data_IF_980702499621
#
_entry.id   IF_980702499621
#
_cell.length_a   1.000
_cell.length_b   1.000
_cell.length_c   1.000
_cell.angle_alpha   90.00
_cell.angle_beta   90.00
_cell.angle_gamma   90.00
#
_symmetry.space_group_name_H-M   'P 1'
#
loop_
_entity.id
_entity.type
_entity.pdbx_description
1 polymer ?
#
# COMPACT_ATOMS: atom_id res chain seq x y z
N UNK A 1 -13.02 6.26 42.53
CA UNK A 1 -13.00 5.47 40.80
C UNK A 1 -13.43 6.26 39.68
N UNK A 2 -12.68 6.94 38.66
CA UNK A 2 -13.09 7.83 38.01
C UNK A 2 -14.54 7.11 37.22
N UNK A 3 -15.25 8.10 36.65
CA UNK A 3 -17.02 7.96 36.27
C UNK A 3 -16.48 7.64 34.44
N UNK A 4 -17.29 6.71 33.60
CA UNK A 4 -16.90 6.50 32.68
C UNK A 4 -17.75 7.85 31.87
N UNK A 5 -17.26 8.49 31.03
CA UNK A 5 -17.76 9.72 30.09
C UNK A 5 -18.98 9.18 29.21
N UNK A 6 -20.34 10.08 28.82
CA UNK A 6 -20.84 9.94 28.05
C UNK A 6 -20.99 9.29 27.14
N UNK A 7 -19.80 9.47 26.25
CA UNK A 7 -19.30 8.93 24.62
C UNK A 7 -18.96 7.80 25.14
N UNK A 8 -17.82 7.23 26.26
CA UNK A 8 -17.83 5.66 26.27
C UNK A 8 -19.00 4.70 26.50
N UNK A 9 -19.98 5.80 27.25
CA UNK A 9 -21.52 4.98 27.19
C UNK A 9 -22.21 4.67 26.08
N UNK A 10 -22.33 5.87 25.30
CA UNK A 10 -23.13 5.74 24.18
C UNK A 10 -22.12 4.67 22.79
N UNK A 11 -20.80 4.63 22.95
CA UNK A 11 -19.96 3.82 21.97
C UNK A 11 -20.14 2.38 22.83
N UNK A 12 -20.66 2.06 24.41
CA UNK A 12 -21.02 0.96 24.71
C UNK A 12 -22.57 0.25 24.31
N UNK A 13 -23.38 1.21 24.39
CA UNK A 13 -24.82 1.41 23.71
C UNK A 13 -24.60 0.50 22.22
N UNK A 14 -24.03 1.37 21.37
CA UNK A 14 -23.84 0.83 20.29
C UNK A 14 -23.17 -0.70 19.46
N UNK A 15 -22.54 -0.76 20.80
CA UNK A 15 -21.28 -2.22 20.69
C UNK A 15 -20.28 -1.80 19.93
N UNK A 16 -19.34 -0.58 20.43
CA UNK A 16 -18.14 -0.12 19.83
C UNK A 16 -17.39 0.40 20.74
N UNK A 17 -18.18 -0.06 21.62
CA UNK A 17 -16.82 0.57 23.01
C UNK A 17 -15.68 0.21 23.41
N UNK A 18 -14.53 0.38 23.01
CA UNK A 18 -13.44 -0.23 24.08
C UNK A 18 -13.50 -0.56 25.25
N UNK A 19 -13.28 -1.92 26.13
CA UNK A 19 -13.01 -2.48 27.19
C UNK A 19 -14.81 -2.16 27.96
N UNK A 20 -15.41 -2.92 27.10
CA UNK A 20 -16.88 -3.39 26.90
C UNK A 20 -16.53 -4.08 28.75
N UNK A 21 -15.91 -5.09 28.35
CA UNK A 21 -16.24 -5.86 30.27
C UNK A 21 -15.79 -5.15 31.38
N UNK A 22 -14.91 -4.30 31.43
CA UNK A 22 -14.73 -3.49 32.06
C UNK A 22 -16.05 -2.25 32.28
N UNK A 23 -16.72 -1.69 31.74
CA UNK A 23 -17.88 -1.25 31.88
C UNK A 23 -18.94 -1.56 32.00
N UNK A 24 -19.21 -2.98 31.76
CA UNK A 24 -20.06 -3.78 32.65
C UNK A 24 -20.07 -4.09 33.53
N UNK A 25 -18.66 -4.45 34.14
CA UNK A 25 -18.42 -4.54 35.51
C UNK A 25 -18.71 -3.11 36.59
N UNK A 26 -18.46 -2.07 36.07
CA UNK A 26 -18.34 -0.55 36.73
C UNK A 26 -19.99 -0.37 36.67
N UNK A 27 -20.89 -0.84 35.16
CA UNK A 27 -22.14 -0.14 35.58
C UNK A 27 -22.79 -1.37 36.46
N UNK A 28 -22.37 -2.49 36.95
CA UNK A 28 -22.77 -3.39 38.16
C UNK A 28 -22.31 -2.56 39.51
N UNK A 29 -21.53 -1.74 39.48
CA UNK A 29 -20.84 -1.53 40.99
C UNK A 29 -20.91 0.02 41.15
N UNK A 30 -21.37 1.00 40.55
CA UNK A 30 -21.34 2.10 40.20
C UNK A 30 -22.87 2.67 40.14
N UNK A 31 -23.64 2.87 40.23
CA UNK A 31 -24.99 3.43 40.87
C UNK A 31 -25.61 4.53 39.53
N UNK A 32 -24.43 6.10 39.97
CA UNK A 32 -24.43 7.19 38.72
C UNK A 32 -23.92 6.54 37.44
N UNK A 33 -23.28 5.95 37.53
CA UNK A 33 -23.01 4.90 35.69
C UNK A 33 -24.15 4.45 35.25
N UNK A 34 -24.95 3.69 36.00
CA UNK A 34 -26.39 2.90 35.55
C UNK A 34 -27.49 3.71 35.00
N UNK A 35 -27.65 4.83 36.47
CA UNK A 35 -28.57 6.02 35.88
C UNK A 35 -28.10 6.46 34.69
N UNK A 36 -27.31 7.19 34.60
CA UNK A 36 -26.66 7.82 33.05
C UNK A 36 -26.99 7.17 31.86
N UNK A 37 -26.15 5.76 32.30
CA UNK A 37 -26.29 4.82 30.95
C UNK A 37 -28.10 4.43 30.78
N UNK A 38 -28.74 4.17 31.82
CA UNK A 38 -30.29 3.80 31.27
C UNK A 38 -30.62 5.17 31.02
N UNK A 39 -30.35 6.49 30.86
CA UNK A 39 -30.85 7.50 30.10
C UNK A 39 -30.51 7.85 28.77
N UNK A 40 -29.42 7.32 29.01
CA UNK A 40 -29.13 7.45 26.99
C UNK A 40 -29.61 5.96 26.59
N UNK A 41 -29.32 5.16 27.23
CA UNK A 41 -30.12 3.96 26.06
C UNK A 41 -31.72 4.54 26.48
N UNK A 42 -32.58 4.40 26.76
CA UNK A 42 -33.50 5.20 26.64
C UNK A 42 -33.97 6.31 25.65
N UNK A 43 -33.14 7.36 25.54
CA UNK A 43 -33.06 8.60 24.33
C UNK A 43 -32.93 7.55 23.57
N UNK A 44 -31.79 6.88 22.83
CA UNK A 44 -31.24 6.29 21.94
C UNK A 44 -32.19 5.46 21.47
N UNK A 45 -32.98 4.47 22.12
CA UNK A 45 -34.28 3.55 21.91
C UNK A 45 -35.64 4.70 21.31
N UNK A 46 -36.02 5.46 20.98
CA UNK A 46 -36.73 6.22 20.33
C UNK A 46 -36.35 6.24 19.08
N UNK A 47 -34.99 6.45 19.46
CA UNK A 47 -35.06 6.40 17.28
C UNK A 47 -34.52 5.14 17.20
N UNK A 48 -35.81 5.23 16.29
CA UNK A 48 -36.00 3.50 15.66
C UNK A 48 -35.34 3.78 14.32
N UNK A 49 -34.64 2.78 13.89
CA UNK A 49 -33.91 2.41 12.26
C UNK A 49 -34.94 2.63 11.38
N UNK A 50 -35.52 3.99 10.24
CA UNK A 50 -36.10 3.04 9.46
C UNK A 50 -35.91 2.14 8.77
N UNK A 51 -37.62 1.44 8.27
CA UNK A 51 -37.06 0.69 7.55
C UNK A 51 -36.78 1.07 6.21
N UNK A 52 -35.59 0.86 6.04
CA UNK A 52 -34.91 0.51 4.64
C UNK A 52 -35.52 0.45 3.41
N UNK A 53 -35.80 1.47 2.72
CA UNK A 53 -37.09 1.09 1.85
C UNK A 53 -36.28 0.00 0.75
N UNK A 54 -37.37 -0.40 -0.03
CA UNK A 54 -37.03 -1.69 -1.05
C UNK A 54 -36.46 -0.95 -2.37
N UNK A 55 -35.03 -0.89 -2.79
CA UNK A 55 -34.38 -0.35 -3.85
C UNK A 55 -34.65 -1.04 -5.10
N UNK A 56 -35.51 -0.51 -6.16
CA UNK A 56 -35.51 -1.16 -7.29
C UNK A 56 -34.42 -0.98 -8.01
N UNK A 57 -34.40 -1.90 -9.27
CA UNK A 57 -33.44 -2.80 -9.89
C UNK A 57 -32.42 -1.25 -10.91
N UNK A 58 -33.01 -0.50 -10.82
CA UNK A 58 -32.37 0.88 -11.44
C UNK A 58 -31.89 1.41 -10.67
N UNK A 59 -32.26 1.59 -8.96
CA UNK A 59 -31.37 2.34 -8.14
C UNK A 59 -29.84 2.46 -8.09
N UNK A 60 -29.07 1.35 -8.85
CA UNK A 60 -27.78 1.28 -9.09
C UNK A 60 -27.31 1.85 -9.86
N UNK A 61 -28.01 2.20 -11.23
CA UNK A 61 -27.88 2.56 -12.37
C UNK A 61 -28.57 3.80 -12.04
N UNK A 62 -29.12 4.58 -11.31
CA UNK A 62 -29.05 5.87 -11.50
C UNK A 62 -28.22 6.31 -10.43
N UNK A 63 -27.70 6.09 -9.54
CA UNK A 63 -26.61 6.54 -8.07
C UNK A 63 -25.35 6.53 -9.01
N UNK A 64 -25.13 5.81 -10.15
CA UNK A 64 -24.07 5.67 -10.95
C UNK A 64 -23.67 6.62 -11.60
N UNK A 65 -24.99 6.90 -12.44
CA UNK A 65 -25.19 8.26 -13.44
C UNK A 65 -24.94 9.42 -12.53
N UNK A 66 -25.30 9.36 -11.53
CA UNK A 66 -24.73 10.88 -10.61
C UNK A 66 -23.62 10.59 -10.53
N UNK A 67 -22.97 9.59 -9.55
CA UNK A 67 -21.71 9.96 -9.10
C UNK A 67 -20.51 9.77 -10.23
N UNK A 68 -20.81 9.27 -11.61
CA UNK A 68 -19.36 9.29 -12.13
C UNK A 68 -18.39 10.17 -12.64
N UNK A 69 -19.71 11.61 -12.51
CA UNK A 69 -18.70 12.55 -12.95
C UNK A 69 -18.27 13.39 -11.65
N UNK A 70 -18.39 13.19 -10.81
CA UNK A 70 -17.65 13.28 -9.44
C UNK A 70 -16.18 12.35 -8.94
N UNK A 71 -16.33 10.72 -9.38
CA UNK A 71 -15.33 10.24 -9.57
C UNK A 71 -14.38 10.80 -9.88
N UNK A 72 -12.87 10.28 -9.32
CA UNK A 72 -12.15 11.47 -10.48
C UNK A 72 -11.72 10.34 -11.04
N UNK A 73 -11.31 10.74 -12.62
CA UNK A 73 -10.99 10.41 -13.40
C UNK A 73 -9.70 8.82 -13.10
N UNK A 74 -10.34 8.26 -13.22
CA UNK A 74 -9.16 6.75 -12.81
C UNK A 74 -8.50 7.03 -14.36
N UNK A 75 -7.55 7.32 -14.33
CA UNK A 75 -6.04 6.97 -15.34
C UNK A 75 -5.96 5.80 -15.80
N UNK A 76 -6.56 5.83 -16.82
CA UNK A 76 -6.64 4.90 -17.52
C UNK A 76 -5.75 4.49 -18.50
N UNK A 77 -4.96 3.65 -18.02
CA UNK A 77 -3.43 3.58 -19.07
C UNK A 77 -2.59 3.89 -19.05
N UNK A 78 -1.45 3.87 -18.26
CA UNK A 78 0.24 3.93 -17.91
C UNK A 78 0.59 3.10 -19.26
N UNK A 79 0.20 2.78 -19.42
CA UNK A 79 0.61 1.78 -20.88
C UNK A 79 0.63 2.80 -22.10
N UNK A 80 1.97 3.06 -22.70
CA UNK A 80 2.31 3.68 -23.70
C UNK A 80 1.87 3.83 -24.97
N UNK A 81 0.87 4.83 -25.78
CA UNK A 81 0.90 4.37 -26.97
C UNK A 81 1.81 3.86 -27.80
N UNK A 82 2.90 3.44 -27.24
CA UNK A 82 4.12 3.12 -28.59
C UNK A 82 3.93 1.79 -29.00
N UNK A 83 3.04 0.93 -28.48
CA UNK A 83 2.78 -0.34 -28.89
C UNK A 83 1.70 -0.29 -29.99
N UNK A 84 1.20 0.80 -30.74
CA UNK A 84 0.33 1.13 -31.66
C UNK A 84 0.77 2.09 -32.19
N UNK A 85 2.01 1.43 -32.94
CA UNK A 85 2.21 1.99 -34.37
C UNK A 85 2.71 1.31 -35.66
N UNK A 86 1.90 1.38 -36.66
CA UNK A 86 1.39 0.04 -37.65
C UNK A 86 3.04 -0.51 -38.27
N UNK A 87 2.80 -1.68 -38.64
CA UNK A 87 4.29 -2.35 -38.44
C UNK A 87 4.92 -2.43 -40.00
N UNK A 88 5.14 -1.24 -40.50
CA UNK A 88 5.27 -1.29 -42.37
C UNK A 88 6.37 -0.55 -42.25
N UNK A 89 6.65 0.85 -41.32
CA UNK A 89 7.32 1.91 -42.09
C UNK A 89 9.06 2.01 -41.62
N UNK A 90 9.04 1.24 -40.00
CA UNK A 90 10.21 1.33 -39.46
C UNK A 90 11.15 0.38 -39.53
N UNK A 91 11.17 -0.71 -40.19
CA UNK A 91 12.13 -1.72 -40.45
C UNK A 91 13.25 -1.11 -41.34
N UNK A 92 13.06 -0.17 -42.19
CA UNK A 92 14.15 0.65 -42.51
C UNK A 92 14.96 1.44 -41.61
N UNK A 93 14.36 2.08 -40.77
CA UNK A 93 14.92 3.28 -40.09
C UNK A 93 15.87 2.46 -38.85
N UNK A 94 15.45 1.50 -38.31
CA UNK A 94 16.19 0.64 -37.47
C UNK A 94 17.33 0.36 -37.44
N UNK A 95 17.33 -0.16 -38.66
CA UNK A 95 19.13 -0.52 -39.59
C UNK A 95 19.79 0.16 -39.74
N UNK A 96 19.51 1.42 -39.90
CA UNK A 96 20.54 2.47 -40.12
C UNK A 96 20.95 2.93 -38.99
N UNK A 97 20.32 3.49 -37.43
CA UNK A 97 20.44 3.88 -36.52
C UNK A 97 21.30 2.75 -35.92
N UNK A 98 21.09 1.22 -35.64
CA UNK A 98 21.78 0.64 -35.13
C UNK A 98 23.05 0.20 -36.04
N UNK A 99 23.12 0.74 -37.00
CA UNK A 99 24.80 0.41 -37.72
C UNK A 99 25.40 1.81 -37.14
N UNK A 100 24.62 2.70 -36.96
CA UNK A 100 25.35 3.79 -36.60
C UNK A 100 25.97 3.80 -34.81
N UNK A 101 25.01 3.35 -34.41
CA UNK A 101 25.44 3.06 -32.64
C UNK A 101 26.60 2.02 -32.79
N UNK A 102 26.66 1.10 -33.85
CA UNK A 102 27.83 0.04 -33.87
C UNK A 102 28.62 0.83 -33.95
N UNK A 103 29.05 1.22 -35.49
CA UNK A 103 30.30 2.18 -35.65
C UNK A 103 30.46 3.19 -34.88
N UNK A 104 29.88 3.98 -33.81
CA UNK A 104 30.29 4.58 -32.81
C UNK A 104 30.88 3.81 -31.79
N UNK A 105 30.12 2.69 -31.67
CA UNK A 105 31.07 1.49 -30.37
C UNK A 105 32.53 1.12 -30.48
N UNK A 106 32.06 0.83 -31.62
CA UNK A 106 33.65 0.30 -32.20
C UNK A 106 34.66 1.80 -32.43
N UNK A 107 34.35 2.46 -33.11
CA UNK A 107 35.14 3.99 -32.65
C UNK A 107 35.53 4.40 -31.73
N UNK A 108 34.87 4.38 -30.56
CA UNK A 108 35.11 4.89 -29.18
C UNK A 108 35.81 3.80 -28.48
N UNK A 109 35.74 2.49 -28.99
CA UNK A 109 36.54 1.59 -28.08
C UNK A 109 38.01 1.60 -28.65
N UNK A 110 38.30 1.98 -29.93
CA UNK A 110 39.63 1.86 -30.40
C UNK A 110 40.24 3.00 -30.49
N UNK A 111 39.73 4.40 -30.24
CA UNK A 111 40.51 5.37 -30.17
C UNK A 111 40.97 5.71 -28.35
N UNK A 112 42.33 5.63 -28.02
CA UNK A 112 42.71 6.36 -27.12
C UNK A 112 42.00 7.50 -26.11
N UNK A 113 41.43 7.06 -25.45
CA UNK A 113 41.35 8.36 -24.09
C UNK A 113 42.45 9.34 -24.19
N UNK A 114 42.36 10.72 -24.92
CA UNK A 114 42.92 11.84 -24.42
C UNK A 114 42.59 12.62 -23.43
N UNK A 115 42.88 12.34 -22.28
CA UNK A 115 42.28 13.41 -21.01
C UNK A 115 42.34 14.72 -21.53
N UNK A 116 40.97 15.35 -21.54
CA UNK A 116 40.87 16.31 -21.93
C UNK A 116 40.61 17.26 -20.20
N UNK A 117 41.56 17.87 -19.88
CA UNK A 117 41.10 17.95 -18.35
C UNK A 117 40.05 19.55 -18.62
N UNK A 118 39.04 19.18 -17.92
CA UNK A 118 37.65 20.41 -17.33
C UNK A 118 36.64 20.47 -18.55
N UNK A 119 36.00 19.94 -17.94
CA UNK A 119 34.64 20.30 -17.97
C UNK A 119 34.03 19.49 -16.95
N UNK A 120 33.57 19.85 -15.43
CA UNK A 120 33.17 19.50 -14.43
C UNK A 120 31.55 20.38 -14.45
N UNK A 121 30.52 19.38 -15.23
CA UNK A 121 29.07 20.04 -15.68
C UNK A 121 28.55 19.71 -14.33
N UNK A 122 28.42 21.19 -13.98
CA UNK A 122 28.00 21.03 -12.38
C UNK A 122 26.05 20.94 -12.88
N UNK A 123 25.80 20.06 -13.31
CA UNK A 123 24.34 19.56 -13.38
C UNK A 123 23.54 18.23 -13.22
N UNK A 124 24.98 17.66 -12.52
CA UNK A 124 24.35 15.97 -11.86
C UNK A 124 23.73 16.28 -10.60
N UNK A 125 23.49 17.47 -9.53
CA UNK A 125 23.46 17.23 -8.33
C UNK A 125 21.67 17.25 -8.19
N UNK A 126 21.03 17.67 -8.92
CA UNK A 126 19.46 18.39 -8.91
C UNK A 126 19.08 16.92 -9.50
N UNK A 127 19.45 16.77 -10.71
CA UNK A 127 18.64 15.33 -11.55
C UNK A 127 19.05 14.28 -10.68
N UNK A 128 19.88 13.67 -9.80
CA UNK A 128 20.19 12.54 -8.93
C UNK A 128 19.16 12.72 -7.82
N UNK A 129 19.17 13.96 -7.02
CA UNK A 129 18.23 13.95 -6.31
C UNK A 129 16.60 14.30 -6.48
N UNK A 130 16.32 14.65 -7.71
CA UNK A 130 15.17 14.38 -8.16
C UNK A 130 14.52 12.92 -8.58
N UNK A 131 15.77 12.36 -8.94
CA UNK A 131 15.79 10.92 -8.98
C UNK A 131 15.41 9.90 -7.71
N UNK A 132 15.75 10.04 -6.80
CA UNK A 132 15.98 9.68 -5.65
C UNK A 132 14.85 9.96 -4.91
N UNK A 133 14.11 11.14 -4.98
CA UNK A 133 12.98 11.79 -4.57
C UNK A 133 12.20 10.87 -5.60
N UNK A 134 11.51 10.55 -6.48
CA UNK A 134 10.79 9.58 -7.77
C UNK A 134 11.01 8.64 -6.59
N UNK A 135 12.04 7.69 -6.68
CA UNK A 135 12.38 6.69 -6.45
C UNK A 135 11.74 6.21 -4.60
N UNK A 136 11.94 7.65 -3.83
CA UNK A 136 11.80 6.96 -2.37
C UNK A 136 9.74 7.26 -2.83
N UNK A 137 9.00 7.68 -3.32
CA UNK A 137 7.74 7.98 -3.56
C UNK A 137 7.51 6.81 -3.98
N UNK A 138 8.16 6.03 -5.15
CA UNK A 138 7.58 4.77 -5.62
C UNK A 138 7.87 3.56 -4.60
N UNK A 139 8.85 3.70 -3.72
CA UNK A 139 8.87 2.51 -2.63
C UNK A 139 7.89 2.51 -2.21
N UNK A 140 7.35 3.92 -1.04
CA UNK A 140 6.27 3.97 -0.44
C UNK A 140 4.83 3.82 -0.91
N UNK A 141 4.58 4.08 -1.89
CA UNK A 141 3.67 3.38 -2.37
C UNK A 141 3.54 2.04 -2.91
N UNK A 142 4.59 1.06 -3.18
CA UNK A 142 4.98 -0.18 -2.85
C UNK A 142 4.47 -0.39 -1.59
N UNK A 143 5.04 -0.27 -0.70
CA UNK A 143 4.95 -0.21 0.66
C UNK A 143 3.56 -0.39 1.25
N UNK A 144 2.64 0.45 1.14
CA UNK A 144 1.40 0.75 1.07
C UNK A 144 0.33 -0.29 0.92
N UNK A 145 1.14 -0.39 -0.60
CA UNK A 145 0.02 -1.46 -1.63
C UNK A 145 -0.09 -2.64 -1.10
N UNK A 146 1.62 -3.31 -0.47
CA UNK A 146 1.93 -4.15 0.45
C UNK A 146 1.33 -4.36 2.32
N UNK A 147 1.07 -3.24 2.62
CA UNK A 147 0.16 -3.29 3.67
C UNK A 147 -0.88 -3.77 3.25
N UNK A 148 -1.06 -3.28 2.57
CA UNK A 148 -2.81 -3.63 2.07
C UNK A 148 -3.18 -4.88 2.07
N UNK A 149 -2.44 -5.90 1.27
CA UNK A 149 -2.68 -7.15 1.04
C UNK A 149 -2.19 -7.82 1.92
N UNK A 150 -1.23 -7.93 3.18
CA UNK A 150 -1.12 -7.92 4.39
C UNK A 150 -2.15 -8.09 5.42
N UNK A 151 -2.91 -6.75 5.44
CA UNK A 151 -3.73 -6.71 6.29
C UNK A 151 -4.99 -7.90 5.72
N UNK A 152 -4.57 -7.73 4.50
CA UNK A 152 -6.19 -8.26 4.09
C UNK A 152 -5.67 -9.62 4.11
N UNK A 153 -4.88 -10.67 4.28
CA UNK A 153 -4.45 -11.79 4.55
C UNK A 153 -4.82 -12.31 6.37
N UNK A 154 -4.46 -10.89 6.59
CA UNK A 154 -4.35 -11.16 8.50
C UNK A 154 -5.96 -10.88 9.06
N UNK A 155 -6.81 -10.48 8.35
CA UNK A 155 -8.33 -10.14 8.45
C UNK A 155 -9.11 -11.03 7.73
N UNK A 156 -8.45 -11.92 6.46
CA UNK A 156 -9.49 -12.64 6.14
C UNK A 156 -9.80 -13.26 7.29
N UNK A 157 -11.19 -13.61 6.95
CA UNK A 157 -12.37 -14.44 7.72
C UNK A 157 -13.55 -14.32 7.23
N UNK A 158 -14.16 -16.15 7.50
CA UNK A 158 -15.30 -16.84 7.23
C UNK A 158 -16.24 -16.79 8.04
N UNK A 159 -17.38 -17.34 7.73
CA UNK A 159 -18.42 -18.06 8.47
C UNK A 159 -17.93 -19.10 9.01
N UNK A 160 -18.84 -18.88 10.70
CA UNK A 160 -18.28 -20.03 11.72
C UNK A 160 -18.17 -21.42 10.90
N UNK A 161 -17.08 -21.99 10.43
CA UNK A 161 -17.13 -23.63 10.18
C UNK A 161 -17.35 -23.76 8.80
N UNK A 162 -16.78 -22.51 7.87
CA UNK A 162 -16.92 -22.42 6.61
C UNK A 162 -15.19 -22.07 5.76
N UNK A 163 -14.81 -22.71 5.21
CA UNK A 163 -13.76 -22.11 4.42
C UNK A 163 -13.24 -21.14 4.03
N UNK A 164 -12.35 -20.09 4.53
CA UNK A 164 -11.99 -18.59 4.11
C UNK A 164 -11.15 -18.66 2.68
N UNK A 165 -11.47 -18.28 1.97
CA UNK A 165 -10.98 -17.85 0.53
C UNK A 165 -9.82 -17.20 0.85
N UNK A 166 -8.79 -16.84 -0.10
CA UNK A 166 -7.67 -16.05 -0.03
C UNK A 166 -7.01 -15.80 -1.33
N UNK A 167 -7.51 -16.77 -2.34
CA UNK A 167 -7.73 -16.52 -3.71
C UNK A 167 -7.13 -15.00 -4.44
N UNK A 168 -7.95 -13.47 -3.74
CA UNK A 168 -8.05 -12.69 -4.09
C UNK A 168 -6.59 -12.29 -3.55
N UNK A 169 -6.33 -12.11 -2.47
CA UNK A 169 -5.18 -11.65 -1.47
C UNK A 169 -4.05 -12.54 -2.02
N UNK A 170 -4.27 -13.69 -2.59
CA UNK A 170 -3.17 -14.34 -3.44
C UNK A 170 -2.72 -13.31 -5.01
N UNK A 171 -3.63 -13.54 -5.48
CA UNK A 171 -3.66 -12.57 -6.78
C UNK A 171 -2.74 -10.99 -6.78
N UNK A 172 -3.44 -10.53 -5.37
CA UNK A 172 -2.34 -9.52 -5.03
C UNK A 172 -1.01 -9.30 -4.81
N UNK A 173 -0.92 -10.22 -4.12
CA UNK A 173 0.44 -10.93 -4.04
C UNK A 173 1.14 -11.43 -4.34
N UNK A 174 0.99 -11.80 -5.74
CA UNK A 174 1.36 -12.34 -7.24
C UNK A 174 1.91 -11.12 -7.55
N UNK A 175 1.23 -9.99 -7.70
CA UNK A 175 1.29 -8.71 -8.89
C UNK A 175 2.48 -7.74 -8.11
N UNK A 176 2.63 -7.73 -6.78
CA UNK A 176 3.67 -7.32 -5.92
C UNK A 176 5.02 -7.98 -6.19
N UNK A 177 5.45 -9.04 -6.56
CA UNK A 177 6.47 -9.91 -6.62
C UNK A 177 8.01 -9.27 -7.34
N UNK A 178 7.21 -8.63 -8.43
CA UNK A 178 8.15 -8.03 -9.55
C UNK A 178 8.85 -6.77 -9.29
N UNK A 179 7.61 -6.12 -9.07
CA UNK A 179 7.85 -4.78 -8.72
C UNK A 179 8.68 -4.38 -7.38
N UNK A 180 8.62 -5.49 -5.81
CA UNK A 180 9.40 -5.44 -4.93
C UNK A 180 10.96 -5.89 -5.35
N UNK A 181 11.08 -6.92 -6.37
CA UNK A 181 12.39 -7.44 -6.97
C UNK A 181 13.37 -5.69 -7.02
N UNK A 182 12.32 -5.15 -8.46
CA UNK A 182 13.10 -4.02 -8.69
C UNK A 182 13.56 -3.02 -7.98
N UNK A 183 12.39 -2.86 -7.02
CA UNK A 183 12.63 -1.96 -5.49
C UNK A 183 14.21 -2.62 -4.94
N UNK A 184 13.97 -3.76 -4.59
CA UNK A 184 14.81 -3.89 -3.51
C UNK A 184 16.59 -4.18 -4.66
N UNK A 185 16.45 -4.53 -5.59
CA UNK A 185 18.08 -3.79 -6.35
C UNK A 185 18.10 -2.50 -6.41
N UNK A 186 16.74 -1.61 -6.77
CA UNK A 186 17.39 -0.13 -6.67
C UNK A 186 17.85 0.22 -5.50
N UNK A 187 17.22 -0.48 -4.43
CA UNK A 187 17.52 0.20 -2.76
C UNK A 187 19.23 -0.02 -2.62
N UNK A 188 18.98 -1.25 -3.47
CA UNK A 188 20.47 -2.38 -2.89
C UNK A 188 22.05 -1.54 -3.47
N UNK A 189 21.56 -0.85 -4.80
CA UNK A 189 22.38 -0.35 -5.75
C UNK A 189 22.82 1.09 -4.96
N UNK A 190 21.85 1.69 -4.14
CA UNK A 190 21.49 2.93 -3.83
C UNK A 190 22.80 2.75 -2.29
N UNK A 191 22.36 1.73 -1.62
CA UNK A 191 23.53 1.13 0.02
C UNK A 191 22.55 1.98 0.33
N UNK A 192 21.18 2.05 0.44
CA UNK A 192 20.33 1.70 1.35
C UNK A 192 20.00 0.25 1.54
N UNK A 193 20.57 -0.32 2.59
CA UNK A 193 20.52 -1.97 3.19
C UNK A 193 19.13 -2.04 3.97
N UNK A 194 19.28 -1.38 4.70
CA UNK A 194 17.39 -1.23 5.58
C UNK A 194 16.35 -1.30 4.81
N UNK A 195 16.77 -0.74 3.54
CA UNK A 195 15.47 -0.82 2.90
C UNK A 195 15.38 -2.20 1.85
N UNK A 196 16.86 -2.64 1.41
CA UNK A 196 16.75 -3.65 0.74
C UNK A 196 16.35 -4.95 1.69
N UNK A 197 16.53 -4.84 2.99
CA UNK A 197 16.57 -6.11 3.51
C UNK A 197 14.99 -6.11 4.12
N UNK A 198 14.32 -5.18 3.96
CA UNK A 198 13.00 -5.01 4.29
C UNK A 198 11.84 -5.46 2.99
N UNK A 199 12.33 -5.58 2.19
CA UNK A 199 11.75 -5.84 0.54
C UNK A 199 12.14 -7.12 0.59
N UNK A 200 13.69 -7.49 1.16
CA UNK A 200 13.74 -9.01 0.71
C UNK A 200 12.73 -9.94 1.88
N UNK A 201 12.98 -9.85 3.16
CA UNK A 201 11.55 -9.99 4.09
C UNK A 201 10.23 -10.36 3.85
N UNK A 202 9.82 -9.19 2.65
CA UNK A 202 8.32 -8.82 2.17
C UNK A 202 8.55 -9.75 0.99
N UNK A 203 9.46 -10.24 0.12
CA UNK A 203 8.95 -11.03 -0.99
C UNK A 203 9.26 -12.39 -0.63
N UNK A 204 9.86 -12.87 0.61
CA UNK A 204 9.57 -14.38 1.01
C UNK A 204 8.30 -14.37 1.54
N UNK A 205 7.46 -13.53 2.75
CA UNK A 205 6.36 -13.33 3.07
C UNK A 205 5.35 -13.56 1.51
N UNK A 206 5.55 -12.57 0.37
CA UNK A 206 4.18 -12.82 -0.52
C UNK A 206 4.83 -14.12 -1.35
N UNK A 207 5.86 -14.62 -1.54
CA UNK A 207 6.10 -15.96 -1.72
C UNK A 207 5.23 -17.34 -1.12
N UNK A 208 5.57 -16.69 -0.12
CA UNK A 208 4.73 -17.86 0.94
C UNK A 208 3.28 -17.77 1.08
N UNK A 209 2.20 -16.48 0.72
CA UNK A 209 0.83 -16.09 0.25
C UNK A 209 0.57 -17.01 -0.75
N UNK A 210 1.49 -16.80 -1.96
CA UNK A 210 0.90 -16.78 -3.65
C UNK A 210 1.21 -18.38 -3.82
N UNK A 211 2.41 -19.11 -3.12
CA UNK A 211 1.96 -21.08 -2.86
C UNK A 211 1.74 -21.60 -1.90
N UNK A 212 0.81 -20.59 -0.77
CA UNK A 212 -0.07 -21.49 -0.34
C UNK A 212 -1.45 -21.85 -0.70
N UNK A 213 -2.06 -22.65 0.24
CA UNK A 213 -3.59 -23.15 -0.74
C UNK A 213 -4.49 -21.46 -0.73
N UNK A 214 -5.33 -21.55 -1.29
CA UNK A 214 -6.04 -20.63 -2.04
C UNK A 214 -7.33 -20.56 -0.71
N UNK A 215 -7.65 -21.73 -0.30
CA UNK A 215 -9.16 -22.01 0.48
C UNK A 215 -8.22 -22.43 1.68
N UNK A 216 -8.52 -21.72 2.65
CA UNK A 216 -8.30 -22.26 4.04
C UNK A 216 -9.23 -22.50 5.32
N UNK A 217 -9.29 -23.51 5.97
CA UNK A 217 -9.84 -23.64 7.37
C UNK A 217 -9.68 -22.92 8.08
N UNK A 218 -10.40 -21.99 9.08
CA UNK A 218 -9.76 -21.25 10.16
C UNK A 218 -8.32 -21.57 11.21
N UNK A 219 -8.41 -22.70 11.39
CA UNK A 219 -7.22 -23.72 12.08
C UNK A 219 -6.01 -23.23 10.96
N UNK A 220 -5.87 -23.19 9.57
CA UNK A 220 -4.70 -23.05 8.68
C UNK A 220 -4.62 -21.90 8.64
N UNK A 221 -5.46 -20.98 8.48
CA UNK A 221 -5.28 -19.62 8.54
C UNK A 221 -4.39 -18.91 9.86
N UNK A 222 -4.78 -19.61 10.43
CA UNK A 222 -4.33 -19.39 11.80
C UNK A 222 -2.71 -19.82 11.80
N UNK A 223 -2.43 -20.75 11.27
CA UNK A 223 -0.96 -21.21 11.44
C UNK A 223 -0.50 -20.81 10.45
N UNK A 224 -1.31 -20.32 8.95
CA UNK A 224 -0.40 -19.56 7.91
C UNK A 224 0.17 -18.36 8.96
N UNK A 225 -0.71 -17.38 9.66
CA UNK A 225 -0.24 -15.93 10.39
C UNK A 225 0.80 -16.37 11.46
N UNK A 226 0.57 -16.88 12.04
CA UNK A 226 1.86 -17.33 12.78
C UNK A 226 3.38 -17.69 12.01
N UNK A 227 2.92 -18.36 10.69
CA UNK A 227 4.47 -18.92 9.92
C UNK A 227 4.83 -17.49 9.43
N UNK A 228 3.87 -16.87 8.85
CA UNK A 228 4.62 -15.58 7.88
C UNK A 228 5.08 -14.07 8.85
N UNK A 229 5.00 -14.47 10.69
CA UNK A 229 5.73 -13.77 11.20
C UNK A 229 4.73 -12.01 10.77
N UNK A 230 3.78 -11.91 10.36
CA UNK A 230 3.05 -11.48 9.64
C UNK A 230 2.98 -10.07 10.36
N UNK A 231 2.40 -9.99 11.70
CA UNK A 231 2.51 -8.56 12.50
C UNK A 231 3.82 -8.18 12.49
N UNK A 232 5.09 -8.79 12.92
CA UNK A 232 6.22 -8.12 12.75
C UNK A 232 6.48 -7.89 11.27
N UNK A 233 6.30 -8.15 10.10
CA UNK A 233 6.80 -7.60 9.12
C UNK A 233 5.81 -6.86 8.40
N UNK A 234 3.96 -6.12 8.92
CA UNK A 234 3.69 -5.02 8.79
C UNK A 234 3.91 -4.16 9.74
N UNK A 235 4.88 -4.41 10.86
CA UNK A 235 5.68 -3.62 11.76
C UNK A 235 6.46 -2.92 10.49
N UNK A 236 7.20 -3.56 10.72
CA UNK A 236 8.35 -3.30 9.30
C UNK A 236 8.18 -2.06 8.10
N UNK A 237 7.28 -2.43 7.60
CA UNK A 237 6.59 -2.42 6.49
C UNK A 237 6.05 -0.55 6.98
N UNK A 238 5.05 -0.71 7.75
CA UNK A 238 4.90 0.56 8.44
C UNK A 238 5.88 1.56 8.83
N UNK A 239 6.74 1.13 9.44
CA UNK A 239 7.68 2.19 10.45
C UNK A 239 8.67 2.42 8.81
N UNK A 240 8.71 1.42 7.92
CA UNK A 240 9.50 2.23 6.49
C UNK A 240 8.92 2.69 5.78
N UNK A 241 7.70 3.07 5.74
CA UNK A 241 6.58 3.83 5.00
C UNK A 241 6.80 5.05 5.48
N UNK A 242 6.38 5.59 6.73
CA UNK A 242 6.21 6.39 7.87
C UNK A 242 7.75 7.45 7.65
N UNK A 243 9.08 6.39 7.60
CA UNK A 243 10.00 7.50 7.35
C UNK A 243 10.31 7.54 6.15
N UNK A 244 9.94 7.18 5.33
CA UNK A 244 9.91 7.44 3.93
C UNK A 244 9.12 8.60 3.76
N UNK A 245 8.29 8.99 3.83
CA UNK A 245 7.20 10.23 3.69
C UNK A 245 8.03 11.15 4.39
N UNK A 246 8.07 10.88 5.67
CA UNK A 246 8.98 12.01 6.75
C UNK A 246 10.22 12.52 5.63
N UNK A 247 11.06 11.59 5.03
CA UNK A 247 12.20 12.17 4.43
C UNK A 247 11.46 13.29 2.63
N UNK A 248 10.43 12.98 2.63
CA UNK A 248 9.83 13.26 1.31
C UNK A 248 9.45 14.40 1.70
N UNK A 249 8.74 14.72 2.94
CA UNK A 249 8.31 15.94 3.13
C UNK A 249 9.70 16.95 4.01
N UNK A 250 10.39 16.72 4.18
CA UNK A 250 11.66 17.38 5.20
C UNK A 250 12.47 17.96 3.75
N UNK A 251 12.47 19.91 3.76
CA UNK A 251 12.82 20.21 3.51
C UNK A 251 14.40 20.48 3.14
N UNK A 252 14.52 19.94 1.91
CA UNK A 252 15.91 20.23 1.75
C UNK A 252 16.82 22.08 1.99
N UNK A 253 17.43 21.27 3.04
CA UNK A 253 18.56 22.69 3.90
C UNK A 253 19.43 23.18 3.11
N UNK A 254 19.55 24.13 2.55
CA UNK A 254 20.57 24.94 1.86
C UNK A 254 21.99 24.52 2.67
N UNK A 255 22.78 23.95 1.71
CA UNK A 255 24.21 23.34 2.10
C UNK A 255 24.60 24.90 2.59
N UNK A 256 25.21 25.16 3.77
CA UNK A 256 26.48 26.32 3.61
C UNK A 256 27.37 26.07 3.02
N UNK A 257 27.80 26.66 1.60
CA UNK A 257 28.74 27.15 1.00
C UNK A 257 29.48 27.63 2.20
N UNK A 258 31.27 26.92 2.56
CA UNK A 258 32.23 27.68 3.05
C UNK A 258 33.17 27.36 2.15
#
# INVERSE_FOLDING_TARGET
MPHYSEDDLILYYYGEGRRRADIERHLGACSSCAAAYRQIAGTLSLVTAPEVPERDERYGLEVWQRIRHQLPEQETAWWPAWLRWDRLAVAGAAAALCAIVIAAFVAGRLWPRQDLPGMKMAASDTATEAGTRVRMAAISDHLERSERVLLDVMNASGARGAHIDVSDAQGWAADLIDDNRLYREAAARAGDTMIADVLDDLERNLLEIVHGPSTLTPAQLEQVRVRLDAAALLFKVRVLHDELRERETAPALPRKTT
#
